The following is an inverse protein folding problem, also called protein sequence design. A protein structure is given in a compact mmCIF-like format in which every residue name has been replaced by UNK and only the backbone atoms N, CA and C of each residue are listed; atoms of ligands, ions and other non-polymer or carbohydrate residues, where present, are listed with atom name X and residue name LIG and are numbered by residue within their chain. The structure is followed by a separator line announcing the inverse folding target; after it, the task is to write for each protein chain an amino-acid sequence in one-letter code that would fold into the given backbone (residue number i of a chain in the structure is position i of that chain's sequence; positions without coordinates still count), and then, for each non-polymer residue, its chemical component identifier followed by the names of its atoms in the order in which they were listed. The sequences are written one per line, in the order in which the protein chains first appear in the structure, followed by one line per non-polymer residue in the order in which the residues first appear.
data_IF_855646632810
#
_entry.id   IF_855646632810
#
_cell.length_a   1.000
_cell.length_b   1.000
_cell.length_c   1.000
_cell.angle_alpha   90.00
_cell.angle_beta   90.00
_cell.angle_gamma   90.00
#
_symmetry.space_group_name_H-M   'P 1'
#
loop_
_entity.id
_entity.type
_entity.pdbx_description
1 polymer ?
#
# COMPACT_ATOMS: atom_id res chain seq x y z
N UNK A 1 11.02 21.24 -6.77
CA UNK A 1 9.59 20.73 -6.78
C UNK A 1 9.48 18.91 -6.78
N UNK A 2 8.36 18.60 -6.09
CA UNK A 2 8.32 17.38 -5.76
C UNK A 2 7.68 16.71 -6.73
N UNK A 3 7.94 15.00 -7.29
CA UNK A 3 7.29 14.39 -8.01
C UNK A 3 6.60 12.67 -7.31
N UNK A 4 5.16 12.68 -7.71
CA UNK A 4 4.66 11.53 -6.61
C UNK A 4 4.11 10.74 -8.08
N UNK A 5 4.67 9.64 -7.90
CA UNK A 5 4.36 8.53 -8.62
C UNK A 5 3.00 8.20 -7.82
N UNK A 6 2.22 7.50 -9.14
CA UNK A 6 0.87 6.62 -8.49
C UNK A 6 0.02 7.85 -7.83
N UNK A 7 -0.06 8.96 -7.48
CA UNK A 7 -0.98 10.02 -7.31
C UNK A 7 -2.24 9.89 -7.24
N UNK A 8 -3.04 8.42 -8.09
CA UNK A 8 -4.15 8.34 -8.30
C UNK A 8 -4.48 7.03 -7.27
N UNK A 9 -3.55 6.48 -6.55
CA UNK A 9 -3.95 5.27 -5.79
C UNK A 9 -3.78 5.76 -4.70
N UNK A 10 -4.36 4.77 -3.04
CA UNK A 10 -4.41 4.96 -2.10
C UNK A 10 -3.53 5.99 -1.56
N UNK A 11 -2.36 5.53 -1.26
CA UNK A 11 -1.12 6.84 -0.94
C UNK A 11 -1.18 7.77 -1.26
N UNK A 12 -0.57 7.69 -2.81
CA UNK A 12 -0.34 8.69 -3.57
C UNK A 12 -1.54 10.02 -3.20
N UNK A 13 -2.74 9.41 -2.98
CA UNK A 13 -4.01 10.47 -3.55
C UNK A 13 -4.09 11.15 -1.74
N UNK A 14 -3.91 10.36 -1.16
CA UNK A 14 -3.27 11.60 0.54
C UNK A 14 -2.44 12.28 0.62
N UNK A 15 -1.72 11.68 -0.14
CA UNK A 15 -0.28 12.33 0.03
C UNK A 15 -0.04 13.74 -0.55
N UNK A 16 -0.88 13.62 -1.89
CA UNK A 16 -1.35 14.88 -2.75
C UNK A 16 -1.58 15.89 -1.42
N UNK A 17 -2.62 15.74 -0.44
CA UNK A 17 -2.91 16.54 0.41
C UNK A 17 -2.39 17.18 1.42
N UNK A 18 -1.49 16.59 1.46
CA UNK A 18 -0.54 16.78 2.61
C UNK A 18 0.81 17.41 2.25
N UNK A 19 1.53 17.20 1.31
CA UNK A 19 2.06 17.77 0.47
C UNK A 19 1.43 19.39 -0.22
N UNK A 20 0.45 19.32 -1.02
CA UNK A 20 -0.15 20.52 -1.31
C UNK A 20 -0.75 21.62 -0.13
N UNK A 21 -1.12 21.12 1.40
CA UNK A 21 -1.01 22.01 2.28
C UNK A 21 0.39 22.31 2.74
N UNK A 22 1.25 22.13 2.69
CA UNK A 22 2.94 22.86 2.81
C UNK A 22 3.37 23.66 1.51
N UNK A 23 2.04 23.74 1.08
CA UNK A 23 2.38 25.17 -0.29
C UNK A 23 3.69 24.72 -1.13
N UNK A 24 4.21 23.00 -1.10
CA UNK A 24 4.95 22.58 -1.84
C UNK A 24 4.41 22.39 -3.49
N UNK A 25 5.45 23.03 -4.74
CA UNK A 25 4.72 22.61 -5.87
C UNK A 25 5.03 21.07 -5.79
N UNK A 26 3.94 20.25 -6.62
CA UNK A 26 3.99 19.31 -6.59
C UNK A 26 3.64 18.45 -7.78
N UNK A 27 4.36 17.08 -9.48
CA UNK A 27 3.87 17.17 -9.72
C UNK A 27 3.24 15.51 -9.93
N UNK A 28 2.64 14.98 -10.26
CA UNK A 28 1.73 13.88 -9.68
C UNK A 28 1.59 13.69 -11.33
N UNK A 29 2.48 12.16 -11.49
CA UNK A 29 2.31 10.98 -12.66
C UNK A 29 0.79 10.47 -12.75
N UNK A 30 0.71 10.06 -14.22
CA UNK A 30 -0.70 9.08 -13.99
C UNK A 30 -0.45 8.60 -15.60
N UNK A 31 -1.44 7.45 -15.71
CA UNK A 31 -1.40 6.38 -16.60
C UNK A 31 -2.54 7.20 -17.76
N UNK A 32 -2.68 7.19 -18.96
CA UNK A 32 -3.56 7.60 -19.64
C UNK A 32 -5.11 7.32 -19.35
N UNK A 33 -5.48 6.09 -18.47
CA UNK A 33 -6.46 5.46 -18.82
C UNK A 33 -6.93 6.04 -16.73
N UNK A 34 -6.52 6.47 -16.53
CA UNK A 34 -5.81 7.15 -14.97
C UNK A 34 -7.24 7.81 -14.85
N UNK A 35 -7.90 7.86 -14.02
CA UNK A 35 -9.37 8.72 -13.43
C UNK A 35 -8.29 9.88 -12.43
N UNK A 36 -7.99 10.76 -13.10
CA UNK A 36 -7.51 11.94 -12.17
C UNK A 36 -8.63 12.85 -10.99
N UNK A 37 -9.82 13.00 -11.98
CA UNK A 37 -10.45 13.48 -11.43
C UNK A 37 -11.07 13.04 -10.00
N UNK A 38 -11.05 11.15 -10.05
CA UNK A 38 -10.94 10.71 -8.83
C UNK A 38 -10.20 11.15 -7.33
N UNK A 39 -9.29 11.38 -7.49
CA UNK A 39 -8.11 12.04 -6.33
C UNK A 39 -9.56 13.37 -5.54
N UNK A 40 -10.12 14.44 -6.43
CA UNK A 40 -10.87 15.13 -5.31
C UNK A 40 -11.39 14.45 -4.46
N UNK A 41 -11.88 13.11 -4.48
CA UNK A 41 -13.03 12.42 -3.51
C UNK A 41 -11.94 12.24 -2.18
N UNK A 42 -10.51 12.20 -2.63
CA UNK A 42 -9.93 12.14 -1.85
C UNK A 42 -9.40 13.44 -0.70
N UNK A 43 -9.15 14.23 -1.70
CA UNK A 43 -9.11 16.02 -1.13
C UNK A 43 -10.41 16.55 0.12
N UNK A 44 -11.69 15.75 -0.75
CA UNK A 44 -12.63 16.56 -0.29
C UNK A 44 -13.01 15.81 1.31
N UNK A 45 -12.20 14.93 1.68
CA UNK A 45 -12.00 14.36 3.18
C UNK A 45 -11.22 15.33 4.04
N UNK A 46 -10.70 16.03 3.34
CA UNK A 46 -9.54 17.17 4.26
C UNK A 46 -10.15 18.37 3.88
N UNK A 47 -11.08 18.92 3.08
CA UNK A 47 -10.71 20.16 3.31
C UNK A 47 -11.99 20.40 1.95
N UNK A 48 -12.71 21.68 2.18
CA UNK A 48 -13.91 22.34 1.65
C UNK A 48 -12.98 22.72 -0.37
N UNK A 49 -11.98 22.79 0.03
CA UNK A 49 -11.63 23.80 -0.80
C UNK A 49 -10.59 22.83 -2.03
N UNK A 50 -11.59 21.98 -2.61
CA UNK A 50 -11.22 20.74 -3.11
C UNK A 50 -10.24 20.95 -4.77
N UNK A 51 -11.18 21.93 -5.38
CA UNK A 51 -11.05 22.33 -6.65
C UNK A 51 -9.24 23.12 -6.47
N UNK A 52 -9.55 24.08 -5.74
CA UNK A 52 -7.92 24.91 -5.50
C UNK A 52 -6.87 24.27 -5.24
N UNK A 53 -7.25 23.32 -4.12
CA UNK A 53 -5.94 21.98 -4.32
C UNK A 53 -5.52 21.43 -5.28
N UNK A 54 -6.97 20.91 -6.14
CA UNK A 54 -6.32 19.78 -7.40
C UNK A 54 -5.82 20.90 -8.60
N UNK A 55 -6.07 21.81 -8.63
CA UNK A 55 -5.32 22.83 -9.96
C UNK A 55 -4.11 23.46 -9.13
N UNK A 56 -3.76 23.03 -8.22
CA UNK A 56 -2.35 23.04 -8.04
C UNK A 56 -1.10 22.35 -8.44
N UNK A 57 -1.88 20.86 -8.58
CA UNK A 57 -1.11 19.63 -8.90
C UNK A 57 -0.84 19.55 -10.16
N UNK A 58 0.38 19.61 -10.86
CA UNK A 58 0.88 19.52 -11.93
C UNK A 58 0.56 17.87 -12.51
N UNK A 59 -0.44 17.51 -13.16
CA UNK A 59 -0.39 16.48 -13.94
C UNK A 59 0.20 15.88 -15.19
N UNK A 60 0.98 14.85 -15.26
CA UNK A 60 2.00 14.35 -16.29
C UNK A 60 1.24 13.22 -16.60
N UNK A 61 0.92 13.07 -17.91
CA UNK A 61 0.53 11.46 -18.61
C UNK A 61 2.08 11.00 -18.86
N UNK A 62 2.29 9.73 -17.54
CA UNK A 62 3.40 8.88 -17.58
C UNK A 62 3.03 7.85 -17.37
N UNK A 63 3.77 6.56 -17.61
CA UNK A 63 3.25 5.28 -16.93
C UNK A 63 5.11 4.68 -16.99
N UNK A 64 5.52 4.67 -15.48
CA UNK A 64 6.66 4.25 -14.42
C UNK A 64 7.29 2.80 -15.55
N UNK A 65 7.02 2.57 -17.23
CA UNK A 65 7.70 1.94 -17.59
C UNK A 65 8.36 2.60 -19.09
N UNK A 66 7.51 3.64 -19.33
CA UNK A 66 7.81 4.53 -20.32
C UNK A 66 8.93 5.89 -20.29
N UNK A 67 10.16 5.39 -20.44
CA UNK A 67 11.38 5.99 -20.08
C UNK A 67 11.35 7.53 -20.89
N UNK A 68 10.86 7.99 -22.25
CA UNK A 68 10.65 8.84 -22.02
C UNK A 68 9.76 10.12 -22.04
N UNK A 69 8.71 9.47 -21.83
CA UNK A 69 7.41 10.61 -20.67
C UNK A 69 7.83 10.60 -19.37
N UNK A 70 8.79 9.82 -18.88
CA UNK A 70 9.51 9.79 -17.27
C UNK A 70 10.14 10.75 -17.41
N UNK A 71 11.17 11.12 -18.56
CA UNK A 71 12.50 12.06 -18.75
C UNK A 71 11.72 13.27 -18.42
N UNK A 72 10.64 13.59 -19.15
CA UNK A 72 10.17 14.89 -19.23
C UNK A 72 9.68 15.16 -17.80
N UNK A 73 8.73 13.94 -17.27
CA UNK A 73 8.55 14.51 -15.91
C UNK A 73 9.30 14.40 -14.88
N UNK A 74 10.75 13.92 -14.91
CA UNK A 74 11.81 14.77 -14.18
C UNK A 74 12.43 15.59 -14.11
N UNK A 75 11.94 16.48 -15.45
CA UNK A 75 12.27 17.69 -15.26
C UNK A 75 12.07 18.85 -14.27
N UNK A 76 13.27 19.47 -13.48
CA UNK A 76 13.17 20.42 -11.81
C UNK A 76 12.88 19.63 -11.31
N UNK A 77 12.59 18.19 -10.91
CA UNK A 77 12.40 17.36 -9.69
C UNK A 77 13.85 17.60 -8.79
N UNK A 78 13.34 17.74 -7.64
CA UNK A 78 14.20 17.63 -6.43
C UNK A 78 13.85 16.22 -5.26
N UNK A 79 12.40 15.95 -4.99
CA UNK A 79 12.35 14.87 -4.55
C UNK A 79 11.73 14.32 -4.88
N UNK A 80 11.50 12.99 -4.65
CA UNK A 80 10.19 11.82 -4.91
C UNK A 80 9.83 11.05 -4.37
N UNK A 81 8.37 11.19 -4.41
CA UNK A 81 7.64 9.77 -3.86
C UNK A 81 7.57 8.82 -4.64
N UNK A 82 7.71 7.94 -4.46
CA UNK A 82 7.69 6.58 -5.66
C UNK A 82 6.15 5.22 -4.81
N UNK A 83 5.19 6.16 -5.13
CA UNK A 83 3.83 4.83 -4.65
C UNK A 83 3.24 4.59 -5.31
N UNK A 84 3.80 4.22 -6.74
CA UNK A 84 3.06 3.92 -7.65
C UNK A 84 3.74 1.90 -7.46
N UNK A 85 2.65 0.97 -7.79
CA UNK A 85 2.84 -0.34 -7.78
C UNK A 85 1.65 -0.78 -8.22
N UNK A 86 1.47 -2.07 -8.94
CA UNK A 86 0.63 -2.88 -9.23
C UNK A 86 0.59 -4.38 -8.76
N UNK A 87 -0.82 -4.40 -8.24
CA UNK A 87 -1.39 -5.17 -6.70
C UNK A 87 -2.49 -6.10 -7.53
N UNK A 88 -2.11 -7.36 -7.64
CA UNK A 88 -2.77 -8.77 -7.59
C UNK A 88 -2.24 -9.58 -7.55
N UNK A 89 -3.45 -10.54 -7.01
CA UNK A 89 -2.75 -12.00 -6.18
C UNK A 89 -2.98 -13.46 -7.46
N UNK A 90 -3.36 -13.02 -9.12
CA UNK A 90 -3.55 -13.34 -10.15
C UNK A 90 -2.47 -14.16 -10.80
N UNK A 91 -1.95 -15.22 -10.47
CA UNK A 91 -0.52 -15.81 -11.09
C UNK A 91 -0.85 -15.71 -12.58
N UNK A 92 -1.79 -15.55 -13.41
CA UNK A 92 -1.53 -14.94 -14.65
C UNK A 92 -0.60 -13.76 -15.42
N UNK A 93 -0.47 -12.76 -14.29
CA UNK A 93 -0.58 -11.36 -14.36
C UNK A 93 1.00 -11.82 -14.01
N UNK A 94 1.74 -12.03 -13.63
CA UNK A 94 2.92 -12.32 -13.03
C UNK A 94 4.16 -11.36 -13.90
N UNK A 95 4.24 -12.16 -15.46
CA UNK A 95 4.66 -10.66 -16.05
C UNK A 95 4.76 -9.40 -15.67
N UNK A 96 3.44 -8.85 -15.93
CA UNK A 96 2.87 -7.38 -15.73
C UNK A 96 3.24 -6.83 -14.41
N UNK A 97 3.07 -7.53 -12.85
CA UNK A 97 3.24 -7.28 -12.17
C UNK A 97 5.05 -7.49 -11.91
N UNK A 98 6.04 -7.71 -12.44
CA UNK A 98 7.32 -8.06 -12.79
C UNK A 98 7.71 -6.84 -13.40
N UNK A 99 6.80 -6.70 -14.62
CA UNK A 99 7.36 -5.41 -15.59
C UNK A 99 7.15 -3.62 -15.00
N UNK A 100 5.94 -3.80 -13.98
CA UNK A 100 5.40 -2.94 -13.33
C UNK A 100 6.36 -2.43 -12.10
N UNK A 101 6.28 -3.72 -11.44
CA UNK A 101 6.88 -3.30 -9.46
C UNK A 101 8.48 -2.76 -9.82
N UNK A 102 9.20 -4.28 -10.69
CA UNK A 102 10.53 -3.95 -10.50
C UNK A 102 11.34 -2.94 -11.88
N UNK A 103 10.32 -3.48 -13.20
CA UNK A 103 11.21 -2.34 -13.99
C UNK A 103 11.01 -0.96 -13.91
N UNK A 104 9.50 -0.61 -13.52
CA UNK A 104 9.37 0.56 -13.45
C UNK A 104 9.53 1.21 -11.95
N UNK A 105 10.23 0.15 -11.02
CA UNK A 105 11.05 1.26 -9.90
C UNK A 105 12.38 1.33 -10.26
N UNK A 106 12.93 0.55 -10.90
CA UNK A 106 14.68 0.67 -11.65
C UNK A 106 14.35 1.93 -12.42
N UNK A 107 13.14 1.96 -13.40
CA UNK A 107 13.21 3.14 -14.45
C UNK A 107 13.43 4.77 -13.32
N UNK A 108 12.55 4.48 -12.29
CA UNK A 108 12.51 5.54 -11.19
C UNK A 108 13.66 6.13 -10.62
N UNK A 109 14.49 5.00 -10.58
CA UNK A 109 15.70 4.98 -9.50
C UNK A 109 16.68 5.36 -10.41
N UNK A 110 17.00 4.61 -11.68
CA UNK A 110 17.79 5.26 -12.87
C UNK A 110 17.32 6.94 -13.03
N UNK A 111 16.51 7.35 -13.17
CA UNK A 111 16.36 8.52 -13.21
C UNK A 111 16.68 9.28 -12.46
N UNK A 112 15.96 9.05 -10.52
CA UNK A 112 16.54 9.36 -9.92
C UNK A 112 18.29 9.87 -9.62
N UNK A 113 18.96 9.19 -10.34
CA UNK A 113 20.37 9.02 -10.50
C UNK A 113 20.46 9.70 -11.32
N UNK A 114 20.13 10.07 -12.62
CA UNK A 114 20.43 10.74 -13.34
C UNK A 114 20.38 12.26 -13.52
N UNK A 115 19.03 12.29 -12.61
CA UNK A 115 18.76 13.81 -12.44
C UNK A 115 19.39 14.46 -11.36
N UNK A 116 20.05 13.57 -10.27
CA UNK A 116 20.63 14.10 -8.87
C UNK A 116 19.64 14.17 -8.30
N UNK A 117 18.77 13.41 -7.94
CA UNK A 117 17.49 13.35 -6.93
C UNK A 117 18.08 13.79 -5.24
N UNK A 118 17.87 14.30 -4.46
CA UNK A 118 18.36 14.91 -3.26
C UNK A 118 17.64 13.54 -2.53
N UNK A 119 16.56 13.23 -2.59
CA UNK A 119 16.31 12.18 -2.29
C UNK A 119 14.91 11.51 -2.61
N UNK A 120 14.84 10.00 -1.98
CA UNK A 120 13.66 9.14 -2.83
C UNK A 120 12.98 8.82 -1.02
N UNK A 121 11.33 8.80 -1.31
CA UNK A 121 10.83 8.09 -0.38
C UNK A 121 9.90 6.91 -1.14
N UNK A 122 10.09 5.63 -0.85
CA UNK A 122 9.53 4.45 -1.23
C UNK A 122 8.43 3.97 -0.68
N UNK A 123 7.61 3.49 -1.38
CA UNK A 123 6.51 2.65 -0.51
C UNK A 123 6.13 1.25 -0.77
N UNK A 124 7.13 0.60 -0.14
CA UNK A 124 7.09 -1.10 -0.03
C UNK A 124 5.88 -1.91 0.39
N UNK A 125 6.46 -2.36 1.19
CA UNK A 125 5.43 -3.33 1.77
C UNK A 125 5.95 -4.33 2.93
N UNK A 126 5.19 -5.11 3.75
CA UNK A 126 5.50 -5.54 5.09
C UNK A 126 5.99 -7.36 4.41
N UNK A 127 5.22 -6.94 3.24
CA UNK A 127 5.61 -8.90 1.92
C UNK A 127 7.25 -8.85 1.46
N UNK A 128 7.70 -7.43 1.65
CA UNK A 128 8.93 -7.83 0.94
C UNK A 128 9.94 -8.68 2.51
N UNK A 129 9.50 -8.61 3.83
CA UNK A 129 10.18 -9.20 5.10
C UNK A 129 9.64 -10.75 4.96
N UNK A 130 11.20 -10.88 5.72
CA UNK A 130 10.73 -12.03 5.99
C UNK A 130 9.90 -12.90 6.59
N UNK A 131 9.83 -14.38 7.06
CA UNK A 131 8.91 -14.78 8.02
C UNK A 131 9.16 -15.06 9.24
N UNK A 132 8.23 -14.67 10.23
CA UNK A 132 8.25 -14.90 11.82
C UNK A 132 8.89 -16.51 11.96
N UNK A 133 10.26 -16.60 12.48
CA UNK A 133 11.35 -17.77 13.01
C UNK A 133 10.79 -17.75 14.52
N UNK A 134 10.87 -18.61 15.32
CA UNK A 134 10.64 -18.98 16.36
C UNK A 134 9.31 -18.17 16.96
N UNK A 135 8.82 -17.65 16.43
CA UNK A 135 7.10 -16.72 17.19
C UNK A 135 8.15 -15.25 17.84
N UNK A 136 8.92 -14.70 17.03
CA UNK A 136 9.66 -13.41 17.10
C UNK A 136 8.72 -12.56 16.36
N UNK A 137 8.57 -11.80 16.67
CA UNK A 137 7.80 -10.03 15.86
C UNK A 137 9.26 -10.28 14.88
N UNK A 138 8.22 -9.80 13.59
CA UNK A 138 9.32 -9.35 12.22
C UNK A 138 9.39 -7.99 12.42
N UNK A 139 10.92 -8.22 12.49
CA UNK A 139 11.28 -6.21 12.18
C UNK A 139 11.98 -6.23 11.34
N UNK A 140 12.78 -5.23 10.58
CA UNK A 140 13.44 -4.35 9.28
C UNK A 140 14.46 -5.65 8.90
N UNK A 141 15.22 -5.83 10.37
CA UNK A 141 16.13 -7.06 10.19
C UNK A 141 15.82 -8.12 9.50
N UNK A 142 14.66 -8.69 9.74
CA UNK A 142 14.24 -10.13 9.27
C UNK A 142 14.31 -10.31 7.94
N UNK A 143 15.57 -11.21 7.43
CA UNK A 143 15.61 -11.46 5.94
C UNK A 143 14.82 -12.19 5.40
N UNK A 144 15.04 -11.63 3.60
CA UNK A 144 14.26 -12.03 3.01
C UNK A 144 14.16 -13.77 2.66
N UNK A 145 13.16 -14.77 2.45
CA UNK A 145 13.18 -16.53 2.24
C UNK A 145 12.92 -16.30 1.19
N UNK A 146 14.06 -16.89 -0.07
CA UNK A 146 13.31 -17.03 -1.40
C UNK A 146 12.73 -18.32 -0.81
N UNK A 147 13.20 -19.28 -0.70
CA UNK A 147 12.59 -20.40 -0.52
C UNK A 147 11.21 -21.24 0.11
N UNK A 148 10.79 -19.86 0.87
CA UNK A 148 9.33 -20.25 1.16
C UNK A 148 8.14 -19.63 0.05
N UNK A 149 7.07 -19.83 0.40
CA UNK A 149 5.97 -19.95 -0.74
C UNK A 149 5.43 -18.48 -0.62
N UNK A 150 6.20 -17.81 -1.24
CA UNK A 150 6.19 -15.93 -1.65
C UNK A 150 5.40 -16.02 -2.76
N UNK A 151 3.93 -15.36 -2.50
CA UNK A 151 3.16 -14.87 -2.94
C UNK A 151 4.29 -14.05 -4.72
N UNK A 152 3.75 -13.84 -5.55
CA UNK A 152 3.77 -13.33 -6.81
C UNK A 152 4.10 -11.82 -6.46
N UNK A 153 2.89 -11.13 -5.66
CA UNK A 153 3.23 -9.77 -5.48
C UNK A 153 4.52 -9.68 -4.63
N UNK A 154 4.49 -10.36 -3.22
CA UNK A 154 5.90 -10.04 -2.87
C UNK A 154 7.24 -10.24 -3.56
N UNK A 155 7.34 -11.60 -3.91
CA UNK A 155 8.40 -11.14 -5.16
C UNK A 155 8.62 -10.18 -6.13
N UNK A 156 7.74 -9.36 -6.35
CA UNK A 156 7.93 -8.61 -7.30
C UNK A 156 8.15 -6.93 -6.31
N UNK A 157 7.51 -6.87 -5.08
CA UNK A 157 7.74 -5.79 -4.37
C UNK A 157 9.05 -5.94 -4.08
N UNK A 158 9.70 -7.06 -3.40
CA UNK A 158 11.02 -7.13 -3.09
C UNK A 158 11.95 -6.91 -3.93
N UNK A 159 11.80 -7.73 -5.42
CA UNK A 159 12.64 -7.36 -6.50
C UNK A 159 12.47 -5.62 -6.70
N UNK A 160 11.39 -4.76 -6.95
CA UNK A 160 11.40 -3.50 -6.65
C UNK A 160 12.19 -2.60 -5.19
N UNK A 161 12.34 -3.21 -4.22
CA UNK A 161 12.77 -2.72 -3.18
C UNK A 161 14.24 -2.90 -2.96
N UNK A 162 14.93 -3.93 -3.74
CA UNK A 162 16.11 -4.03 -4.47
C UNK A 162 16.89 -3.03 -5.28
N UNK A 163 15.89 -2.61 -5.90
CA UNK A 163 16.27 -1.97 -6.89
C UNK A 163 16.47 -0.37 -6.36
N UNK A 164 16.15 -0.06 -5.17
CA UNK A 164 15.89 1.10 -4.51
C UNK A 164 17.16 0.97 -3.69
N UNK A 165 17.36 -0.25 -2.84
CA UNK A 165 18.97 -0.30 -2.04
C UNK A 165 20.03 -0.77 -3.66
N UNK A 166 19.98 -0.95 -4.64
CA UNK A 166 21.10 -0.41 -5.45
C UNK A 166 21.35 0.66 -5.69
N UNK A 167 20.28 1.67 -5.63
CA UNK A 167 20.41 2.78 -6.02
C UNK A 167 21.03 3.98 -4.79
N UNK A 168 20.68 3.21 -3.66
CA UNK A 168 21.53 3.68 -2.36
C UNK A 168 23.36 3.78 -2.74
N UNK A 169 23.93 2.06 -3.25
CA UNK A 169 24.56 1.83 -3.17
C UNK A 169 25.86 2.85 -4.48
N UNK A 170 24.46 3.54 -5.07
CA UNK A 170 25.09 4.39 -6.66
C UNK A 170 24.92 5.87 -6.25
N UNK A 171 24.54 6.13 -4.62
CA UNK A 171 24.28 7.74 -4.14
C UNK A 171 23.13 7.90 -4.08
N UNK A 172 22.14 7.75 -4.08
CA UNK A 172 20.95 7.75 -4.50
C UNK A 172 20.92 7.70 -2.91
N UNK A 173 20.10 9.13 -2.72
CA UNK A 173 19.64 9.14 -0.62
C UNK A 173 18.28 8.44 -1.12
N UNK A 174 17.73 7.58 0.07
CA UNK A 174 16.13 6.69 -0.06
C UNK A 174 16.21 6.68 1.28
N UNK A 175 14.82 6.51 1.11
CA UNK A 175 14.04 5.98 2.45
C UNK A 175 12.70 5.57 2.46
N UNK A 176 12.86 3.83 2.70
CA UNK A 176 12.02 2.99 2.40
C UNK A 176 10.83 2.56 3.93
N UNK A 177 9.70 2.56 3.48
CA UNK A 177 8.61 2.50 4.16
C UNK A 177 7.91 1.15 3.80
N UNK A 178 7.51 0.11 4.60
CA UNK A 178 6.98 -1.26 4.84
C UNK A 178 6.07 -1.10 5.71
N UNK A 179 4.75 -0.52 4.60
CA UNK A 179 3.45 -0.53 5.37
C UNK A 179 2.54 -2.10 5.33
N UNK A 180 2.02 -2.29 6.54
CA UNK A 180 1.39 -3.51 7.01
C UNK A 180 0.07 -3.44 6.08
N UNK A 181 -1.31 -3.52 6.28
CA UNK A 181 -2.48 -3.59 5.65
C UNK A 181 -2.81 -1.68 5.67
N UNK A 182 -2.46 -1.27 4.33
CA UNK A 182 -3.08 0.33 4.78
C UNK A 182 -4.63 0.20 4.73
N UNK A 183 -5.03 0.81 6.01
CA UNK A 183 -6.50 1.10 5.98
C UNK A 183 -7.11 2.64 5.62
N UNK A 184 -7.70 2.96 4.34
CA UNK A 184 -7.89 4.22 4.10
C UNK A 184 -9.17 4.63 3.25
N UNK A 185 -9.58 5.48 2.51
CA UNK A 185 -10.49 5.48 1.13
C UNK A 185 -9.63 5.75 0.63
N UNK A 186 -9.89 5.18 -0.67
CA UNK A 186 -9.06 5.42 -2.07
C UNK A 186 -9.96 5.69 -3.05
N UNK A 187 -9.58 6.48 -4.06
CA UNK A 187 -10.19 6.90 -4.95
C UNK A 187 -11.19 6.48 -5.69
N UNK A 188 -10.63 4.76 -6.07
CA UNK A 188 -11.35 3.85 -6.72
C UNK A 188 -11.97 2.60 -5.97
N UNK A 189 -12.32 2.52 -4.34
CA UNK A 189 -12.75 1.81 -3.62
C UNK A 189 -11.93 0.90 -3.25
N UNK A 190 -10.60 0.74 -4.20
CA UNK A 190 -9.56 -0.48 -4.47
C UNK A 190 -9.01 -1.02 -2.77
N UNK A 191 -7.85 -2.13 -2.81
CA UNK A 191 -6.92 -2.27 -1.44
C UNK A 191 -7.72 -2.86 -0.52
N UNK A 192 -7.25 -1.56 1.14
CA UNK A 192 -7.94 -2.25 2.27
C UNK A 192 -9.86 -2.63 1.79
N UNK A 193 -10.32 -1.22 0.98
CA UNK A 193 -11.83 -1.32 0.88
C UNK A 193 -12.14 -3.01 0.97
N UNK A 194 -11.58 -3.93 0.44
CA UNK A 194 -12.14 -5.55 0.35
C UNK A 194 -12.23 -5.63 2.26
N UNK A 195 -11.63 -5.49 2.54
CA UNK A 195 -11.46 -5.78 3.79
C UNK A 195 -12.93 -4.91 4.78
N UNK A 196 -13.01 -3.76 4.57
CA UNK A 196 -13.69 -2.94 5.03
C UNK A 196 -14.93 -3.84 4.25
N UNK A 197 -15.42 -3.97 3.57
CA UNK A 197 -16.52 -4.25 2.61
C UNK A 197 -17.49 -5.63 3.28
N UNK A 198 -15.96 -6.43 3.52
CA UNK A 198 -16.03 -8.02 4.39
C UNK A 198 -17.36 -7.66 5.42
N UNK A 199 -16.42 -6.32 6.37
CA UNK A 199 -17.01 -6.17 7.61
C UNK A 199 -18.78 -5.75 7.54
N UNK A 200 -18.60 -4.31 6.51
CA UNK A 200 -20.21 -4.15 6.35
C UNK A 200 -20.85 -5.08 5.63
N UNK A 201 -20.62 -6.23 5.35
CA UNK A 201 -21.40 -7.43 4.72
C UNK A 201 -21.96 -8.36 5.84
N UNK A 202 -21.22 -8.16 7.10
CA UNK A 202 -22.06 -9.08 8.06
C UNK A 202 -21.80 -10.17 7.82
N UNK A 203 -20.86 -10.78 7.12
CA UNK A 203 -20.49 -12.42 6.80
C UNK A 203 -20.29 -12.75 8.23
N UNK A 204 -20.86 -14.19 8.66
CA UNK A 204 -20.77 -14.55 9.66
C UNK A 204 -19.07 -15.76 9.92
N UNK A 205 -18.13 -15.45 9.01
CA UNK A 205 -17.56 -16.40 8.68
C UNK A 205 -15.98 -15.25 9.19
N UNK A 206 -15.17 -15.69 9.63
CA UNK A 206 -13.66 -15.07 9.46
C UNK A 206 -12.29 -16.13 9.32
N UNK A 207 -11.20 -15.85 8.64
CA UNK A 207 -10.14 -16.85 8.76
C UNK A 207 -9.35 -16.61 9.57
N UNK A 208 -8.28 -17.62 10.25
CA UNK A 208 -7.72 -17.49 11.40
C UNK A 208 -6.18 -16.78 11.21
N UNK A 209 -6.41 -16.14 10.29
CA UNK A 209 -4.57 -15.45 10.22
C UNK A 209 -4.72 -14.48 11.10
N UNK A 210 -3.65 -13.87 11.07
CA UNK A 210 -3.44 -12.08 11.97
C UNK A 210 -2.36 -11.15 10.56
N UNK A 211 -2.72 -9.96 10.79
CA UNK A 211 -2.28 -9.22 10.00
C UNK A 211 -1.34 -7.75 10.80
N UNK A 212 -0.67 -6.79 10.19
CA UNK A 212 -0.23 -5.59 10.85
C UNK A 212 -1.15 -4.99 10.20
N UNK A 213 -2.00 -4.17 10.19
CA UNK A 213 -2.68 -2.84 9.74
C UNK A 213 -1.87 -1.29 10.36
N UNK A 214 -2.36 -0.63 9.71
CA UNK A 214 -2.03 1.59 9.72
C UNK A 214 -2.91 1.91 8.93
N UNK A 215 -3.16 2.88 9.50
CA UNK A 215 -3.78 3.95 9.08
C UNK A 215 -3.14 5.00 7.88
N UNK A 216 -3.36 4.82 6.54
CA UNK A 216 -3.31 5.69 5.33
C UNK A 216 -2.35 7.15 5.78
N UNK A 217 -2.90 7.82 6.54
CA UNK A 217 -2.68 9.27 7.30
C UNK A 217 -1.92 9.13 7.96
N UNK A 218 -1.30 8.20 8.65
CA UNK A 218 -0.12 7.76 9.39
C UNK A 218 0.56 7.51 8.42
N UNK A 219 0.87 6.61 7.29
CA UNK A 219 1.86 6.34 6.43
C UNK A 219 2.15 7.70 5.74
N UNK A 220 1.64 8.79 5.09
CA UNK A 220 1.71 9.30 4.64
C UNK A 220 2.73 10.71 5.41
N UNK A 221 1.87 10.67 6.83
CA UNK A 221 2.70 11.68 7.75
C UNK A 221 4.49 10.88 7.77
N UNK A 222 4.35 10.12 8.34
CA UNK A 222 5.90 9.17 8.45
C UNK A 222 6.63 9.40 6.96
N UNK A 223 6.14 9.39 5.73
CA UNK A 223 6.68 9.84 4.50
C UNK A 223 7.11 10.91 4.38
N UNK A 224 6.33 12.13 4.94
CA UNK A 224 6.86 13.10 4.55
C UNK A 224 7.47 13.84 5.93
N UNK A 225 7.55 13.15 7.12
CA UNK A 225 8.60 13.32 8.02
C UNK A 225 10.16 12.55 7.59
N UNK A 226 9.81 11.68 7.24
CA UNK A 226 11.05 10.96 6.52
C UNK A 226 11.83 11.78 5.27
N UNK A 227 11.47 12.21 4.29
CA UNK A 227 12.25 12.78 3.63
C UNK A 227 12.08 14.14 3.83
N UNK A 228 11.66 14.88 4.76
CA UNK A 228 12.32 15.61 5.23
C UNK A 228 13.40 16.09 6.41
N UNK A 229 14.05 14.85 6.89
CA UNK A 229 15.11 14.51 7.65
C UNK A 229 16.11 14.08 6.83
N UNK A 230 17.13 14.12 8.26
CA UNK A 230 18.37 13.71 7.48
C UNK A 230 18.97 12.35 7.83
N UNK A 231 17.72 11.19 7.87
CA UNK A 231 17.57 10.29 7.44
C UNK A 231 17.98 9.60 6.25
N UNK A 232 18.53 8.82 6.18
CA UNK A 232 18.79 8.34 4.56
C UNK A 232 19.35 6.96 4.78
N UNK A 233 19.08 5.99 3.66
CA UNK A 233 19.54 4.63 3.84
C UNK A 233 18.93 3.68 4.46
N UNK A 234 17.66 4.07 5.07
CA UNK A 234 16.94 3.11 5.78
C UNK A 234 15.76 2.73 5.54
N UNK A 235 15.42 1.67 6.04
CA UNK A 235 13.99 1.09 5.76
C UNK A 235 12.83 1.20 7.81
N UNK A 236 11.42 1.30 6.77
CA UNK A 236 10.75 1.32 8.30
C UNK A 236 9.37 0.18 8.42
N UNK A 237 9.20 -0.13 8.95
CA UNK A 237 7.92 -0.83 9.65
C UNK A 237 6.75 -0.08 9.81
N UNK A 238 5.53 -0.05 9.28
CA UNK A 238 4.32 0.86 9.37
C UNK A 238 3.52 0.38 10.03
N UNK A 239 3.52 -0.35 10.77
CA UNK A 239 2.23 -1.00 11.13
C UNK A 239 1.69 -0.88 13.06
N UNK A 240 0.61 0.26 13.14
CA UNK A 240 -0.08 0.44 14.37
C UNK A 240 -0.60 -0.35 14.97
N UNK A 241 -1.17 -1.50 14.95
CA UNK A 241 -1.21 -2.52 15.10
C UNK A 241 -1.25 -4.13 14.45
N UNK A 242 -1.01 -4.91 15.30
CA UNK A 242 -1.37 -6.63 15.11
C UNK A 242 -2.43 -7.02 15.02
N UNK A 243 -3.31 -7.16 14.31
CA UNK A 243 -4.58 -7.44 14.19
C UNK A 243 -4.83 -9.38 13.89
N UNK A 244 -6.18 -10.04 14.30
CA UNK A 244 -6.22 -10.50 13.43
C UNK A 244 -7.91 -10.49 12.91
N UNK A 245 -8.13 -11.41 11.86
CA UNK A 245 -9.23 -10.97 11.32
C UNK A 245 -10.59 -11.17 11.75
N UNK A 246 -10.53 -11.77 12.61
CA UNK A 246 -11.64 -11.95 13.41
C UNK A 246 -11.99 -10.90 14.58
N UNK A 247 -10.50 -10.03 15.02
CA UNK A 247 -11.06 -8.61 16.08
C UNK A 247 -11.34 -7.64 15.17
N UNK A 248 -10.40 -7.79 13.96
CA UNK A 248 -10.87 -6.63 12.97
C UNK A 248 -12.08 -6.56 12.65
N UNK A 249 -12.69 -7.94 12.11
CA UNK A 249 -14.22 -7.69 11.73
C UNK A 249 -15.11 -7.86 12.50
N UNK A 250 -14.72 -7.93 14.12
CA UNK A 250 -15.65 -8.01 15.30
C UNK A 250 -15.56 -6.47 15.43
N UNK A 251 -14.71 -5.38 15.39
CA UNK A 251 -14.59 -4.03 15.39
C UNK A 251 -15.43 -3.64 14.44
N UNK A 252 -14.98 -4.34 12.98
CA UNK A 252 -15.71 -3.26 11.76
C UNK A 252 -17.55 -3.54 11.95
N UNK A 253 -17.53 -4.95 12.06
CA UNK A 253 -19.03 -5.21 11.75
C UNK A 253 -20.27 -4.49 12.36
N UNK A 254 -20.45 -4.38 14.06
CA UNK A 254 -20.85 -3.01 14.32
C UNK A 254 -20.96 -1.50 13.96
N UNK A 255 -20.14 -1.04 13.79
CA UNK A 255 -19.96 0.19 12.67
C UNK A 255 -21.32 0.10 11.70
N UNK A 256 -21.51 -0.59 10.97
CA UNK A 256 -22.08 -0.94 10.11
C UNK A 256 -23.54 -1.32 10.28
N UNK A 257 -24.05 -2.02 11.75
CA UNK A 257 -24.89 -2.09 12.15
C UNK A 257 -25.35 -3.83 12.26
N UNK A 258 -24.09 -4.59 11.70
CA UNK A 258 -23.58 -5.68 11.78
C UNK A 258 -23.55 -6.67 13.23
N UNK A 259 -23.61 -7.63 12.93
CA UNK A 259 -23.28 -9.07 13.99
C UNK A 259 -21.97 -9.02 13.49
N UNK A 260 -20.89 -9.32 14.44
CA UNK A 260 -19.99 -9.50 14.05
C UNK A 260 -19.51 -11.17 14.12
N UNK A 261 -18.68 -11.50 13.51
CA UNK A 261 -18.19 -12.98 12.63
C UNK A 261 -18.12 -14.11 14.15
N UNK A 262 -18.82 -15.15 13.73
CA UNK A 262 -18.76 -16.41 14.81
C UNK A 262 -18.04 -17.52 14.88
N UNK A 263 -17.92 -17.52 13.36
CA UNK A 263 -17.61 -19.09 12.89
C UNK A 263 -16.66 -18.71 11.90
N UNK A 264 -15.26 -20.21 12.45
CA UNK A 264 -14.48 -19.96 11.74
C UNK A 264 -14.19 -20.80 10.25
N UNK A 265 -13.59 -20.03 9.07
CA UNK A 265 -14.01 -20.48 7.84
C UNK A 265 -12.62 -21.99 8.28
N UNK A 266 -12.87 -22.32 7.38
CA UNK A 266 -11.77 -23.55 7.06
C UNK A 266 -10.63 -23.64 6.39
N UNK A 267 -9.28 -23.85 6.25
CA UNK A 267 -8.25 -23.30 5.36
C UNK A 267 -8.90 -25.05 4.17
N UNK A 268 -8.94 -25.30 4.73
CA UNK A 268 -9.20 -26.83 3.30
C UNK A 268 -10.40 -27.25 2.41
N UNK A 269 -11.73 -26.18 2.98
CA UNK A 269 -12.57 -25.95 2.56
C UNK A 269 -12.39 -24.79 1.29
N UNK A 270 -11.70 -23.82 1.95
CA UNK A 270 -11.49 -22.28 1.19
C UNK A 270 -9.93 -23.15 -0.23
N UNK A 271 -9.08 -23.97 0.21
CA UNK A 271 -8.32 -24.14 -0.77
C UNK A 271 -9.32 -25.00 -2.29
N UNK A 272 -10.04 -26.02 -1.31
CA UNK A 272 -10.84 -26.54 -2.33
C UNK A 272 -11.99 -26.16 -3.14
N UNK A 273 -12.79 -24.72 -2.70
CA UNK A 273 -13.51 -24.17 -3.62
C UNK A 273 -12.38 -23.28 -4.49
N UNK A 274 -11.01 -22.77 -3.74
CA UNK A 274 -10.15 -21.78 -4.81
C UNK A 274 -9.79 -23.02 -5.94
N UNK A 275 -10.04 -24.46 -5.74
CA UNK A 275 -9.63 -25.55 -7.02
C UNK A 275 -10.84 -25.22 -8.00
N UNK A 276 -12.28 -25.36 -7.04
CA UNK A 276 -13.31 -25.13 -8.27
C UNK A 276 -13.28 -24.15 -8.87
N UNK A 277 -12.92 -22.50 -8.55
CA UNK A 277 -12.92 -21.17 -8.78
C UNK A 277 -11.85 -21.73 -10.04
N UNK A 278 -10.53 -22.22 -9.99
CA UNK A 278 -10.24 -22.53 -10.97
C UNK A 278 -10.53 -23.54 -12.08
N UNK A 279 -11.18 -24.30 -11.90
CA UNK A 279 -11.93 -24.95 -13.32
C UNK A 279 -13.03 -24.18 -13.62
N UNK A 280 -13.74 -23.52 -12.80
CA UNK A 280 -14.48 -22.86 -13.27
C UNK A 280 -14.23 -21.61 -14.18
N UNK A 281 -13.41 -21.14 -14.03
CA UNK A 281 -12.65 -20.01 -14.97
C UNK A 281 -12.09 -20.83 -16.51
N UNK A 282 -11.64 -21.99 -16.64
CA UNK A 282 -11.32 -22.92 -17.51
C UNK A 282 -12.70 -22.66 -18.54
N UNK A 283 -13.42 -23.52 -18.07
CA UNK A 283 -14.64 -23.75 -18.51
C UNK A 283 -15.82 -22.74 -19.35
N UNK A 284 -15.81 -21.59 -17.85
CA UNK A 284 -16.70 -20.69 -18.45
C UNK A 284 -16.26 -19.39 -18.49
N UNK A 285 -14.55 -18.98 -18.94
CA UNK A 285 -13.65 -17.87 -18.44
C UNK A 285 -13.82 -17.22 -18.19
N UNK A 286 -14.47 -16.97 -16.83
CA UNK A 286 -14.83 -16.14 -15.90
C UNK A 286 -13.88 -15.71 -15.00
N UNK A 287 -13.93 -14.66 -14.38
CA UNK A 287 -12.51 -13.98 -13.96
C UNK A 287 -12.50 -14.93 -12.02
N UNK A 288 -11.12 -15.17 -12.06
CA UNK A 288 -11.15 -15.48 -10.76
C UNK A 288 -11.35 -15.00 -9.35
N UNK A 289 -12.05 -15.42 -8.90
CA UNK A 289 -12.33 -14.95 -7.43
C UNK A 289 -11.46 -15.21 -6.00
N UNK A 290 -11.40 -16.54 -6.07
CA UNK A 290 -10.44 -17.29 -4.69
C UNK A 290 -9.52 -18.03 -5.01
N UNK A 291 -8.43 -16.92 -4.94
CA UNK A 291 -6.66 -17.06 -5.56
C UNK A 291 -6.29 -17.78 -3.81
N UNK A 292 -5.31 -18.78 -4.82
CA UNK A 292 -4.95 -19.76 -3.81
C UNK A 292 -3.67 -18.82 -2.92
N UNK A 293 -3.21 -17.96 -3.27
CA UNK A 293 -2.34 -16.96 -2.98
C UNK A 293 -2.78 -16.41 -1.64
N UNK A 294 -4.02 -15.88 -2.35
CA UNK A 294 -4.70 -15.00 -1.46
C UNK A 294 -5.64 -15.65 0.31
N UNK A 295 -5.88 -16.88 -0.22
CA UNK A 295 -6.57 -17.99 1.06
C UNK A 295 -5.06 -18.48 1.73
N UNK A 296 -4.00 -18.69 1.19
CA UNK A 296 -3.04 -19.28 2.03
C UNK A 296 -2.98 -17.93 2.97
N UNK A 297 -2.62 -16.54 2.26
CA UNK A 297 -2.31 -15.07 3.46
C UNK A 297 -3.16 -14.81 4.44
N UNK A 298 -4.92 -15.28 4.22
CA UNK A 298 -5.55 -15.56 5.08
C UNK A 298 -5.11 -16.51 6.17
N UNK A 299 -4.53 -17.13 6.06
CA UNK A 299 -4.45 -18.26 7.22
C UNK A 299 -2.76 -17.80 7.92
N UNK A 300 -2.03 -17.50 7.33
CA UNK A 300 -0.88 -16.94 8.16
C UNK A 300 -1.18 -15.86 8.87
N UNK A 301 -0.43 -15.78 10.48
CA UNK A 301 0.05 -15.27 10.92
C UNK A 301 1.01 -14.54 10.61
N UNK A 302 1.11 -13.07 10.45
CA UNK A 302 2.49 -12.42 10.60
C UNK A 302 2.20 -11.23 11.52
N UNK A 303 3.16 -10.84 12.58
CA UNK A 303 2.89 -10.37 13.61
C UNK A 303 4.28 -9.48 13.49
N UNK A 304 4.20 -7.97 13.65
CA UNK A 304 5.46 -7.33 12.97
C UNK A 304 6.16 -6.37 14.34
N UNK A 305 7.56 -5.66 14.38
CA UNK A 305 7.63 -5.01 15.44
C UNK A 305 7.77 -3.62 14.60
N UNK A 306 7.36 -2.26 15.06
CA UNK A 306 7.22 -1.02 14.33
C UNK A 306 7.80 -0.15 15.41
N UNK A 307 8.67 -0.36 16.48
CA UNK A 307 9.49 0.25 17.61
C UNK A 307 10.45 1.16 17.06
N UNK A 308 10.78 0.71 15.90
CA UNK A 308 12.20 1.52 15.05
C UNK A 308 11.85 3.10 14.29
N UNK A 309 10.33 3.23 13.79
CA UNK A 309 9.93 4.31 13.25
C UNK A 309 9.57 4.94 14.45
N UNK A 310 8.50 4.79 15.28
CA UNK A 310 8.51 4.69 16.94
C UNK A 310 9.74 5.99 17.70
N UNK A 311 10.40 5.27 18.19
CA UNK A 311 11.74 5.86 18.84
C UNK A 311 12.26 6.90 17.59
N UNK A 312 12.55 6.71 16.48
CA UNK A 312 12.95 7.35 15.36
C UNK A 312 12.56 9.11 14.76
N UNK A 313 11.05 8.79 14.81
CA UNK A 313 10.41 10.20 14.46
C UNK A 313 9.45 10.41 15.98
N UNK A 314 9.74 9.83 17.12
CA UNK A 314 8.56 10.19 18.09
C UNK A 314 7.12 9.92 17.85
N UNK A 315 6.93 8.97 16.88
CA UNK A 315 5.97 8.82 16.50
C UNK A 315 5.11 7.94 16.80
N UNK A 316 3.23 8.96 16.68
CA UNK A 316 2.37 7.69 17.08
C UNK A 316 1.19 7.49 16.02
N UNK A 317 1.06 6.35 16.22
CA UNK A 317 0.80 5.77 15.30
C UNK A 317 -1.05 5.79 16.10
N UNK A 318 -1.86 6.57 15.29
CA UNK A 318 -3.51 6.75 15.08
C UNK A 318 -4.05 5.31 15.75
N UNK A 319 -4.93 5.41 17.21
CA UNK A 319 -5.62 4.08 17.30
C UNK A 319 -6.35 3.28 16.27
N UNK A 320 -6.60 2.07 16.22
CA UNK A 320 -7.42 1.40 15.27
C UNK A 320 -8.97 1.65 15.21
N UNK A 321 -9.24 2.13 16.63
CA UNK A 321 -10.59 2.44 16.62
C UNK A 321 -11.03 3.31 15.76
N UNK A 322 -10.00 4.48 16.12
CA UNK A 322 -10.46 6.06 15.33
C UNK A 322 -10.16 5.59 14.35
N UNK A 323 -9.44 4.95 13.67
CA UNK A 323 -9.27 4.69 12.16
C UNK A 323 -10.47 4.33 11.37
N UNK A 324 -11.12 3.34 11.71
CA UNK A 324 -12.24 2.46 11.71
C UNK A 324 -13.58 3.35 11.45
N UNK A 325 -13.57 4.36 12.62
CA UNK A 325 -14.76 5.20 13.19
C UNK A 325 -15.18 6.28 11.51
N UNK A 326 -13.44 6.73 11.62
CA UNK A 326 -12.84 8.06 10.50
C UNK A 326 -13.46 7.42 8.92
N UNK A 327 -13.01 6.03 8.54
CA UNK A 327 -13.69 5.57 7.31
C UNK A 327 -14.76 4.65 7.31
N UNK A 328 -15.60 4.31 8.49
CA UNK A 328 -17.33 4.34 8.53
C UNK A 328 -17.80 5.56 8.36
N UNK A 329 -17.50 6.74 8.67
CA UNK A 329 -18.32 7.61 8.42
C UNK A 329 -17.52 8.39 7.01
N UNK A 330 -16.42 8.34 6.79
CA UNK A 330 -15.95 8.46 5.40
C UNK A 330 -17.20 8.06 4.01
N UNK A 331 -17.73 6.80 4.53
CA UNK A 331 -18.49 6.12 3.85
C UNK A 331 -19.66 6.35 3.55
N UNK A 332 -20.33 7.10 4.55
CA UNK A 332 -21.70 7.47 4.70
C UNK A 332 -22.24 6.62 5.74
N UNK A 333 -21.12 5.73 6.52
CA UNK A 333 -21.94 5.16 7.53
C UNK A 333 -22.66 5.54 8.75
N UNK A 334 -23.55 5.27 9.26
CA UNK A 334 -24.34 5.88 10.93
C UNK A 334 -23.12 5.05 11.64
N UNK A 335 -22.60 6.20 12.26
CA UNK A 335 -22.04 5.42 13.89
C UNK A 335 -23.21 5.64 14.94
N UNK A 336 -23.43 4.56 15.39
CA UNK A 336 -24.38 4.23 16.04
C UNK A 336 -24.10 5.33 17.53
#
# INVERSE_FOLDING_TARGET
MILVTGGTGLVGSHLLYFLLKKDEPVRAIHRKNSDIGSVKKVLALYTSEVDLLFNKIEWVEANIIDIPALTVAFENITKVYHCAAFITFNPSKYKVLKKANVEGTANIVNLCLANKIEKICYVSSVATLGSNLNNRLITEETPWNPDEKNSDYAITKYGAEMEVWRGTQEGLEAVIVNPGVILGTSPDGGGSGVIISLGASGIPFYPTGAMGIVDVQDVVKVMVQLIDSDIKNEQFILVSENITYKELLSKLAPLFGKKPPTKKLSKRIMLFLSGMDWLSSIFFRTKRRIVKATVRSMFKSSLYDAEKIKKTLAFQFTPTEETLDRIVKERGGKLN
#
